data_IF_430957309105
#
_entry.id   IF_430957309105
#
_cell.length_a   1.000
_cell.length_b   1.000
_cell.length_c   1.000
_cell.angle_alpha   90.00
_cell.angle_beta   90.00
_cell.angle_gamma   90.00
#
_symmetry.space_group_name_H-M   'P 1'
#
loop_
_entity.id
_entity.type
_entity.pdbx_description
1 polymer ?
#
# COMPACT_ATOMS: atom_id res chain seq x y z
N UNK A 1 -13.74 18.77 15.42
CA UNK A 1 -11.95 17.59 15.42
C UNK A 1 -12.00 16.28 15.12
N UNK A 2 -11.51 15.60 14.30
CA UNK A 2 -11.43 14.17 14.52
C UNK A 2 -10.94 13.97 15.85
N UNK A 3 -10.63 13.45 16.93
CA UNK A 3 -9.71 13.04 17.53
C UNK A 3 -8.72 12.03 17.55
N UNK A 4 -7.55 12.24 17.23
CA UNK A 4 -7.00 10.85 17.37
C UNK A 4 -6.19 10.63 18.50
N UNK A 5 -6.95 9.34 19.22
CA UNK A 5 -6.95 8.77 20.40
C UNK A 5 -5.09 8.04 21.04
N UNK A 6 -4.65 9.14 20.58
CA UNK A 6 -3.08 8.45 20.11
C UNK A 6 -2.03 7.81 21.35
N UNK A 7 -3.24 8.20 22.99
CA UNK A 7 -2.36 7.57 24.33
C UNK A 7 -2.81 5.91 23.77
N UNK A 8 -3.42 5.30 22.60
CA UNK A 8 -4.03 3.84 22.92
C UNK A 8 -2.82 3.43 21.69
N UNK A 9 -2.36 4.12 21.06
CA UNK A 9 -1.21 3.64 19.76
C UNK A 9 -0.33 3.79 20.04
N UNK A 10 0.92 2.42 19.86
CA UNK A 10 2.43 2.47 19.32
C UNK A 10 2.44 2.90 18.25
N UNK A 11 1.63 3.15 16.77
CA UNK A 11 1.98 3.54 15.76
C UNK A 11 1.05 4.02 15.01
N UNK A 12 1.02 5.02 14.57
CA UNK A 12 0.45 5.88 13.19
C UNK A 12 0.61 5.52 12.23
N UNK A 13 -0.46 5.31 11.25
CA UNK A 13 0.33 5.24 9.41
C UNK A 13 -0.53 6.73 9.08
N UNK A 14 0.09 7.50 8.18
CA UNK A 14 -0.51 8.63 7.61
C UNK A 14 -1.18 8.09 6.28
N UNK A 15 -2.10 8.00 6.15
CA UNK A 15 -2.73 7.47 4.78
C UNK A 15 -3.25 9.19 3.62
N UNK A 16 -2.98 9.56 2.44
CA UNK A 16 -1.46 9.12 1.68
C UNK A 16 -1.05 10.14 1.21
N UNK A 17 0.33 9.95 0.97
CA UNK A 17 1.05 10.64 -0.49
C UNK A 17 1.28 9.99 -1.60
N UNK A 18 1.07 10.27 -2.50
CA UNK A 18 1.05 9.83 -3.73
C UNK A 18 1.89 10.17 -5.16
N UNK A 19 2.62 9.37 -5.70
CA UNK A 19 3.55 9.28 -6.85
C UNK A 19 3.15 10.59 -8.42
N UNK A 20 3.65 11.06 -8.49
CA UNK A 20 3.41 12.32 -9.50
C UNK A 20 4.56 12.73 -10.05
N UNK A 21 4.86 12.01 -11.41
CA UNK A 21 6.05 11.92 -11.86
C UNK A 21 7.15 11.21 -10.98
N UNK A 22 8.85 11.65 -10.71
CA UNK A 22 9.72 11.51 -9.60
C UNK A 22 9.39 12.28 -8.07
N UNK A 23 7.98 12.86 -8.28
CA UNK A 23 7.75 13.57 -6.92
C UNK A 23 6.09 12.81 -5.91
N UNK A 24 6.10 13.51 -4.95
CA UNK A 24 4.79 13.20 -4.02
C UNK A 24 4.15 14.42 -4.22
N UNK A 25 3.07 14.20 -4.12
CA UNK A 25 1.79 14.56 -4.28
C UNK A 25 0.78 14.38 -2.88
N UNK A 26 -0.23 15.44 -2.40
CA UNK A 26 -1.47 14.91 -1.67
C UNK A 26 -2.58 14.85 -2.27
N UNK A 27 -3.28 14.17 -1.76
CA UNK A 27 -4.84 14.17 -2.52
C UNK A 27 -5.76 15.31 -2.22
N UNK A 28 -5.30 16.14 -1.21
CA UNK A 28 -6.35 17.19 -0.44
C UNK A 28 -5.04 17.83 0.32
N UNK A 29 -4.64 19.54 -0.48
CA UNK A 29 -3.43 20.04 -0.46
C UNK A 29 -3.76 20.97 1.02
N UNK A 30 -5.33 21.19 0.98
CA UNK A 30 -5.90 22.30 2.04
C UNK A 30 -5.89 21.36 3.66
N UNK A 31 -6.02 20.23 3.44
CA UNK A 31 -5.73 18.87 4.79
C UNK A 31 -4.69 19.02 4.85
N UNK A 32 -3.64 19.56 4.30
CA UNK A 32 -1.81 18.79 5.19
C UNK A 32 -1.88 20.34 5.32
N UNK A 33 -1.98 21.48 4.71
CA UNK A 33 -1.72 22.68 5.53
C UNK A 33 -2.24 23.15 6.68
N UNK A 34 -3.57 22.40 7.32
CA UNK A 34 -4.53 23.16 8.28
C UNK A 34 -4.32 21.73 9.25
N UNK A 35 -4.36 20.72 8.57
CA UNK A 35 -4.27 18.81 9.77
C UNK A 35 -3.69 17.91 9.78
N UNK A 36 -2.72 17.95 8.39
CA UNK A 36 -1.99 16.64 7.87
C UNK A 36 -0.77 16.84 9.28
N UNK A 37 0.18 16.23 8.03
CA UNK A 37 2.05 15.92 8.66
C UNK A 37 2.35 16.69 9.16
N UNK A 38 2.70 18.25 8.64
CA UNK A 38 3.10 19.20 9.75
C UNK A 38 2.46 19.52 10.91
N UNK A 39 1.21 19.36 11.30
CA UNK A 39 0.40 19.45 12.77
C UNK A 39 0.72 18.23 13.32
N UNK A 40 1.02 17.28 12.60
CA UNK A 40 1.81 15.84 13.44
C UNK A 40 2.68 15.57 14.07
N UNK A 41 3.60 16.79 13.08
CA UNK A 41 5.42 16.80 13.40
C UNK A 41 4.98 17.88 14.62
N UNK A 42 4.26 18.69 14.74
CA UNK A 42 4.13 19.68 15.81
C UNK A 42 3.72 19.02 17.00
N UNK A 43 2.52 18.31 17.13
CA UNK A 43 2.42 17.92 18.50
C UNK A 43 3.46 16.63 18.61
N UNK A 44 4.48 15.53 18.31
CA UNK A 44 5.57 15.11 18.53
C UNK A 44 6.63 16.26 19.26
N UNK A 45 6.83 17.14 18.01
CA UNK A 45 8.12 17.90 18.72
C UNK A 45 7.83 18.93 19.90
N UNK A 46 5.92 19.16 20.39
CA UNK A 46 5.74 19.75 21.70
C UNK A 46 5.74 18.18 23.15
N UNK A 47 6.60 16.84 22.64
CA UNK A 47 6.52 15.69 23.28
C UNK A 47 5.25 15.41 23.72
N UNK A 48 3.76 15.79 23.01
CA UNK A 48 2.23 15.31 23.34
C UNK A 48 2.04 13.55 23.08
N UNK A 49 2.58 13.57 21.55
CA UNK A 49 2.97 12.88 20.73
C UNK A 49 4.40 11.78 21.17
N UNK A 50 4.99 12.13 21.97
CA UNK A 50 6.59 11.62 21.53
C UNK A 50 6.56 9.96 21.71
N UNK A 51 5.71 9.32 22.18
CA UNK A 51 5.48 7.73 22.50
C UNK A 51 4.92 7.33 21.00
N UNK A 52 4.73 8.01 19.43
CA UNK A 52 3.74 7.79 19.13
C UNK A 52 5.02 7.25 17.80
N UNK A 53 5.09 6.41 17.35
CA UNK A 53 5.52 5.89 16.12
C UNK A 53 4.90 6.40 14.76
N UNK A 54 5.70 7.06 13.74
CA UNK A 54 4.68 7.95 12.78
C UNK A 54 5.31 7.50 11.37
N UNK A 55 4.49 6.94 10.52
CA UNK A 55 4.57 6.28 9.68
C UNK A 55 3.82 6.94 8.30
N UNK A 56 4.19 7.14 7.51
CA UNK A 56 3.42 7.99 6.19
C UNK A 56 3.27 6.32 5.19
N UNK A 57 2.68 6.46 4.60
CA UNK A 57 1.86 5.63 3.37
C UNK A 57 2.01 6.13 1.95
N UNK A 58 2.57 5.83 1.03
CA UNK A 58 2.67 5.73 -0.62
C UNK A 58 1.87 5.39 -1.42
N UNK A 59 1.00 5.62 -2.08
CA UNK A 59 -0.39 4.95 -3.13
C UNK A 59 -1.51 4.60 -2.09
N UNK A 60 -2.05 3.72 -2.37
CA UNK A 60 -3.18 3.79 -2.08
C UNK A 60 -4.20 3.48 -2.47
N UNK A 61 -5.45 3.33 -2.65
CA UNK A 61 -6.95 2.73 -3.40
C UNK A 61 -6.95 3.93 -4.46
N UNK A 62 -6.69 4.87 -3.56
CA UNK A 62 -7.04 5.90 -5.14
C UNK A 62 -5.89 6.19 -5.98
N UNK A 63 -4.61 5.78 -6.13
CA UNK A 63 -3.71 5.83 -6.76
C UNK A 63 -3.62 5.04 -7.93
N UNK A 64 -3.57 5.47 -9.31
CA UNK A 64 -3.35 4.38 -9.87
C UNK A 64 -2.02 3.73 -10.27
N UNK A 65 -1.79 2.39 -9.88
CA UNK A 65 -0.53 1.36 -10.13
C UNK A 65 0.18 1.85 -11.45
N UNK A 66 -0.32 2.53 -12.38
CA UNK A 66 0.34 3.00 -13.18
C UNK A 66 1.52 3.62 -13.19
N UNK A 67 1.76 4.79 -12.48
CA UNK A 67 2.84 5.66 -11.90
C UNK A 67 3.95 5.03 -11.19
N UNK A 68 3.47 3.73 -10.58
CA UNK A 68 4.35 3.04 -9.71
C UNK A 68 5.41 2.30 -10.70
N UNK A 69 4.59 1.64 -11.95
CA UNK A 69 4.91 0.96 -12.73
C UNK A 69 6.10 2.10 -13.76
N UNK A 70 5.41 2.97 -13.75
CA UNK A 70 6.64 3.99 -14.84
C UNK A 70 7.66 4.42 -14.31
N UNK A 71 7.38 4.33 -12.44
CA UNK A 71 8.66 5.11 -11.61
C UNK A 71 9.60 3.63 -12.03
N UNK A 72 9.30 2.32 -11.93
CA UNK A 72 10.22 1.13 -11.86
C UNK A 72 10.53 0.45 -13.31
N UNK A 73 10.16 1.71 -14.47
CA UNK A 73 10.88 1.02 -15.67
C UNK A 73 12.13 1.64 -15.94
N UNK A 74 12.43 2.31 -15.01
CA UNK A 74 13.79 3.20 -15.30
C UNK A 74 14.66 3.52 -13.82
N UNK A 75 16.03 2.71 -13.85
CA UNK A 75 16.30 2.82 -12.45
C UNK A 75 17.03 4.34 -11.74
N UNK A 76 17.03 5.43 -12.71
CA UNK A 76 17.49 6.16 -12.20
C UNK A 76 16.18 7.19 -12.28
N UNK A 77 15.12 7.01 -12.22
CA UNK A 77 14.05 8.21 -12.14
C UNK A 77 13.33 7.59 -10.44
N UNK A 78 13.51 5.91 -10.68
CA UNK A 78 13.17 5.04 -9.10
C UNK A 78 13.97 5.94 -8.17
N UNK A 79 15.17 6.14 -8.54
CA UNK A 79 16.40 6.32 -7.36
C UNK A 79 15.87 7.94 -7.24
N UNK A 80 15.83 8.71 -7.91
CA UNK A 80 14.86 10.02 -7.90
C UNK A 80 13.65 10.31 -6.81
N UNK A 81 12.55 9.29 -7.46
CA UNK A 81 11.74 9.30 -6.59
C UNK A 81 11.52 8.88 -5.13
N UNK A 82 12.85 7.96 -5.11
CA UNK A 82 13.01 7.08 -3.59
C UNK A 82 13.90 8.38 -2.89
N UNK A 83 14.31 9.03 -3.14
CA UNK A 83 15.04 10.56 -2.75
C UNK A 83 14.33 11.42 -2.23
N UNK A 84 13.28 11.53 -2.96
CA UNK A 84 11.82 12.36 -2.76
C UNK A 84 10.95 11.89 -1.57
N UNK A 85 11.03 10.53 -1.12
CA UNK A 85 10.72 9.60 -0.12
C UNK A 85 11.52 10.18 1.10
N UNK A 86 12.50 9.62 1.15
CA UNK A 86 13.66 10.10 1.94
C UNK A 86 13.89 11.66 2.96
N UNK A 87 13.35 12.07 1.91
CA UNK A 87 13.44 13.70 1.70
C UNK A 87 12.16 14.16 2.57
N UNK A 88 10.71 13.40 2.38
CA UNK A 88 9.32 13.53 2.86
C UNK A 88 9.87 13.32 4.32
N UNK A 89 10.26 11.77 4.97
CA UNK A 89 10.54 11.05 6.18
C UNK A 89 11.40 11.92 6.57
N UNK A 90 12.67 12.63 6.49
CA UNK A 90 12.97 13.71 6.93
C UNK A 90 13.01 14.97 7.70
N UNK A 91 11.88 15.39 6.47
CA UNK A 91 11.47 16.74 6.56
C UNK A 91 10.42 16.35 7.93
N UNK A 92 9.54 15.44 8.07
CA UNK A 92 8.51 15.47 9.24
C UNK A 92 8.86 14.64 10.01
N UNK A 93 9.80 14.30 10.64
CA UNK A 93 10.82 13.44 11.23
C UNK A 93 10.49 11.92 11.56
N UNK A 94 10.07 11.40 10.52
CA UNK A 94 8.99 9.97 9.98
C UNK A 94 10.05 9.11 10.72
N UNK A 95 9.25 8.18 11.53
CA UNK A 95 9.57 6.90 11.76
C UNK A 95 9.71 5.71 10.96
N UNK A 96 9.12 5.69 9.79
CA UNK A 96 9.07 5.12 8.55
C UNK A 96 8.17 5.45 7.23
N UNK A 97 8.36 4.79 6.32
CA UNK A 97 7.59 4.65 5.30
C UNK A 97 6.74 3.49 5.02
N UNK A 98 5.50 3.36 4.48
CA UNK A 98 4.69 2.07 3.57
C UNK A 98 4.54 2.08 2.45
N UNK A 99 4.66 1.41 1.65
CA UNK A 99 4.61 1.31 0.17
C UNK A 99 3.02 0.58 -0.09
N UNK A 100 1.97 1.46 -0.25
CA UNK A 100 1.11 0.90 -0.30
C UNK A 100 0.78 0.61 -2.37
N UNK A 101 1.23 -0.67 -3.08
CA UNK A 101 1.22 -0.64 -4.44
C UNK A 101 0.29 -2.00 -4.65
N UNK A 102 -1.05 -1.55 -4.67
CA UNK A 102 -2.17 -2.66 -5.22
C UNK A 102 -2.10 -3.85 -5.87
N UNK A 103 -1.75 -2.98 -7.21
CA UNK A 103 -1.41 -4.14 -8.42
C UNK A 103 -0.31 -3.82 -9.08
N UNK A 104 0.62 -4.91 -8.57
CA UNK A 104 1.67 -5.17 -9.32
C UNK A 104 1.40 -6.22 -10.64
N UNK A 105 2.91 -6.35 -11.16
CA UNK A 105 3.32 -7.69 -12.31
C UNK A 105 1.54 -8.59 -12.55
N UNK A 106 1.61 -8.57 -14.13
CA UNK A 106 0.48 -9.31 -14.70
C UNK A 106 -0.63 -8.58 -14.85
N UNK A 107 -1.07 -7.14 -13.79
CA UNK A 107 -2.08 -6.21 -13.87
C UNK A 107 -2.23 -5.69 -14.81
N UNK A 108 -3.03 -4.64 -15.65
CA UNK A 108 -3.57 -3.62 -16.79
C UNK A 108 -1.96 -3.00 -16.92
N UNK A 109 -1.07 -2.84 -15.80
CA UNK A 109 -0.49 -1.43 -15.94
C UNK A 109 0.99 -2.21 -15.25
N UNK A 110 1.50 -3.60 -14.67
CA UNK A 110 2.08 -4.29 -14.01
C UNK A 110 3.06 -4.71 -14.77
N UNK A 111 4.19 -4.90 -14.50
CA UNK A 111 5.55 -5.30 -15.50
C UNK A 111 6.34 -6.06 -14.28
N UNK A 112 7.75 -6.76 -15.06
CA UNK A 112 7.92 -7.91 -14.41
C UNK A 112 9.46 -6.96 -13.37
N UNK A 113 9.53 -5.76 -13.81
CA UNK A 113 10.56 -4.90 -13.03
C UNK A 113 9.95 -4.63 -12.19
N UNK A 114 8.48 -4.13 -11.60
CA UNK A 114 7.95 -3.91 -10.45
C UNK A 114 8.24 -4.21 -9.00
N UNK A 115 8.27 -6.18 -9.38
CA UNK A 115 9.40 -6.67 -8.21
C UNK A 115 9.99 -6.53 -7.58
N UNK A 116 11.47 -5.94 -8.74
CA UNK A 116 12.78 -4.98 -8.47
C UNK A 116 12.66 -3.79 -7.75
N UNK A 117 11.51 -3.07 -8.66
CA UNK A 117 11.71 -1.35 -8.49
C UNK A 117 10.94 -1.44 -6.63
N UNK A 118 10.13 -2.21 -6.56
CA UNK A 118 9.60 -2.06 -5.44
C UNK A 118 10.53 -2.38 -4.26
N UNK A 119 11.20 -3.03 -4.43
CA UNK A 119 12.35 -3.95 -3.66
C UNK A 119 13.70 -2.87 -3.58
N UNK A 120 13.43 -2.26 -4.44
CA UNK A 120 14.71 -0.87 -4.33
C UNK A 120 14.56 0.31 -3.93
N UNK A 121 12.66 0.44 -3.99
CA UNK A 121 11.88 1.50 -2.93
C UNK A 121 11.50 1.67 -1.43
N UNK A 122 11.88 -0.27 -0.74
CA UNK A 122 11.87 -0.48 0.38
C UNK A 122 13.63 -0.35 0.72
N UNK A 123 14.40 -0.68 -0.13
CA UNK A 123 15.86 0.06 0.36
C UNK A 123 16.19 1.40 0.60
N UNK A 124 15.46 2.21 -0.09
CA UNK A 124 15.76 3.72 -0.22
C UNK A 124 16.22 4.23 0.74
N UNK A 125 15.50 4.18 1.81
CA UNK A 125 15.55 4.69 3.39
C UNK A 125 17.04 3.81 3.84
N UNK A 126 17.69 3.83 3.59
CA UNK A 126 18.93 2.84 4.27
C UNK A 126 19.34 3.37 5.83
N UNK A 127 18.88 3.88 6.49
CA UNK A 127 18.39 3.98 7.80
C UNK A 127 17.58 3.14 8.83
N UNK A 128 18.75 2.09 9.35
CA UNK A 128 18.02 0.77 9.57
C UNK A 128 16.86 0.83 10.82
N UNK A 129 16.44 2.28 11.19
CA UNK A 129 15.76 2.94 11.97
C UNK A 129 14.67 2.93 11.33
N UNK A 130 14.43 3.21 10.31
CA UNK A 130 13.03 3.49 9.56
C UNK A 130 12.37 2.13 9.71
N UNK A 131 10.97 2.32 9.93
CA UNK A 131 10.04 0.99 10.06
C UNK A 131 9.47 1.08 8.54
N UNK A 132 9.31 -0.29 7.75
CA UNK A 132 9.23 -0.55 5.97
C UNK A 132 8.48 -1.48 6.40
N UNK A 133 6.94 -0.38 5.92
CA UNK A 133 5.41 -1.59 5.67
C UNK A 133 5.55 -1.81 4.33
N UNK A 134 4.40 -2.65 4.13
CA UNK A 134 4.04 -3.19 2.31
C UNK A 134 2.61 -3.41 2.79
N UNK A 135 1.74 -2.88 1.92
CA UNK A 135 0.45 -3.14 1.53
C UNK A 135 0.35 -3.93 -0.06
N UNK A 136 0.16 -5.11 -0.47
CA UNK A 136 -0.61 -5.76 -1.76
C UNK A 136 -1.62 -6.56 -1.28
N UNK A 137 -2.73 -5.85 -2.89
CA UNK A 137 -4.21 -6.28 -2.45
C UNK A 137 -4.02 -7.72 -3.03
N UNK A 138 -3.00 -7.64 -4.77
CA UNK A 138 -3.20 -8.81 -5.62
C UNK A 138 -1.89 -9.71 -5.81
N UNK A 139 -1.38 -10.55 -4.92
CA UNK A 139 -0.03 -11.07 -5.12
C UNK A 139 0.16 -12.04 -6.14
N UNK A 140 0.30 -11.98 -7.35
CA UNK A 140 0.20 -13.25 -8.47
C UNK A 140 1.13 -14.24 -7.87
N UNK A 141 1.27 -15.53 -8.55
CA UNK A 141 1.60 -17.01 -8.46
C UNK A 141 3.32 -16.37 -8.43
N UNK A 142 4.11 -15.27 -9.19
CA UNK A 142 5.13 -14.78 -9.55
C UNK A 142 5.72 -13.88 -8.68
N UNK A 143 5.57 -13.56 -7.72
CA UNK A 143 5.45 -12.55 -6.86
C UNK A 143 6.65 -12.97 -5.79
N UNK A 144 7.68 -12.17 -5.51
CA UNK A 144 8.95 -12.38 -4.81
C UNK A 144 8.58 -12.22 -3.28
N UNK A 145 7.74 -12.79 -2.97
CA UNK A 145 7.51 -12.51 -1.54
C UNK A 145 8.56 -13.04 0.07
N UNK A 146 8.97 -13.57 -0.43
CA UNK A 146 10.69 -14.09 0.23
C UNK A 146 11.52 -12.83 0.26
N UNK A 147 11.66 -12.67 -0.74
CA UNK A 147 12.70 -11.34 -1.55
C UNK A 147 11.90 -10.00 -0.52
N UNK A 148 11.01 -9.21 -0.42
CA UNK A 148 10.25 -8.64 -0.13
C UNK A 148 10.12 -8.24 1.55
N UNK A 149 9.73 -9.45 2.28
CA UNK A 149 9.53 -10.00 3.71
C UNK A 149 10.85 -9.82 4.37
N UNK A 150 11.91 -9.80 3.65
CA UNK A 150 13.00 -9.20 3.98
C UNK A 150 13.82 -7.91 3.83
N UNK A 151 12.53 -7.12 3.45
CA UNK A 151 13.25 -5.96 3.30
C UNK A 151 12.03 -4.72 4.13
N UNK A 152 11.07 -5.85 4.60
CA UNK A 152 9.68 -4.92 5.28
C UNK A 152 9.40 -5.45 6.93
N UNK A 153 9.30 -4.49 7.32
CA UNK A 153 8.88 -4.70 8.85
C UNK A 153 7.80 -5.59 9.06
N UNK A 154 7.02 -5.10 8.14
CA UNK A 154 5.33 -5.53 8.23
C UNK A 154 4.35 -5.71 6.86
N UNK A 155 3.94 -6.35 6.64
CA UNK A 155 2.72 -6.71 5.59
C UNK A 155 1.55 -6.45 6.17
N UNK A 156 0.09 -5.46 6.03
CA UNK A 156 -0.36 -5.58 5.72
C UNK A 156 -1.81 -5.85 5.09
N UNK A 157 -2.59 -6.63 5.44
CA UNK A 157 -3.61 -7.41 4.34
C UNK A 157 -5.55 -7.33 5.49
N UNK A 158 -5.93 -6.44 4.20
CA UNK A 158 -7.37 -6.36 5.18
C UNK A 158 -8.05 -6.09 3.68
N UNK A 159 -9.77 -6.47 3.49
CA UNK A 159 -10.18 -6.73 2.26
C UNK A 159 -10.06 -8.50 0.97
N UNK A 160 -10.86 -9.32 2.05
CA UNK A 160 -10.55 -10.43 1.02
C UNK A 160 -11.94 -10.67 0.63
N UNK A 161 -12.37 -10.79 -0.67
CA UNK A 161 -11.47 -10.85 -1.60
C UNK A 161 -11.82 -9.62 -1.93
N UNK A 162 -10.13 -8.67 -2.32
CA UNK A 162 -10.33 -7.52 -2.81
C UNK A 162 -10.81 -7.30 -4.16
N UNK A 163 -11.63 -6.03 -3.97
CA UNK A 163 -12.07 -5.57 -5.59
C UNK A 163 -13.40 -6.33 -6.35
N UNK A 164 -14.05 -7.57 -5.23
CA UNK A 164 -15.37 -8.62 -5.74
C UNK A 164 -16.14 -7.94 -4.89
N UNK A 165 -17.03 -7.50 -5.73
CA UNK A 165 -18.86 -7.39 -4.42
C UNK A 165 -19.21 -9.22 -4.73
N UNK A 166 -19.18 -9.78 -3.88
CA UNK A 166 -19.65 -11.13 -3.66
C UNK A 166 -21.18 -10.84 -3.67
N UNK A 167 -21.41 -11.86 -4.74
CA UNK A 167 -22.90 -12.49 -5.16
C UNK A 167 -23.84 -12.90 -3.53
N UNK A 168 -23.09 -13.16 -2.76
CA UNK A 168 -23.90 -13.45 -1.89
C UNK A 168 -22.97 -12.52 -0.04
N UNK A 169 -23.57 -12.45 1.02
CA UNK A 169 -23.27 -11.50 1.99
C UNK A 169 -21.73 -12.62 2.53
N UNK A 170 -20.27 -12.06 2.93
CA UNK A 170 -19.37 -12.81 3.25
C UNK A 170 -19.11 -11.84 4.36
N UNK A 171 -18.02 -12.46 5.63
CA UNK A 171 -17.23 -11.80 6.42
C UNK A 171 -15.58 -11.20 5.23
N UNK A 172 -15.46 -10.15 5.42
CA UNK A 172 -14.94 -9.14 4.68
C UNK A 172 -13.65 -9.28 5.82
N UNK A 173 -13.34 -9.53 6.34
CA UNK A 173 -12.20 -10.24 7.57
C UNK A 173 -11.90 -11.52 8.74
N UNK A 174 -12.39 -12.07 7.89
CA UNK A 174 -12.42 -13.38 8.77
C UNK A 174 -11.08 -13.91 9.19
N UNK A 175 -10.82 -14.26 10.87
CA UNK A 175 -9.53 -14.52 11.09
C UNK A 175 -9.59 -16.64 10.67
N UNK A 176 -10.54 -16.80 10.04
CA UNK A 176 -9.85 -18.19 9.88
C UNK A 176 -11.08 -18.55 9.05
N UNK A 177 -10.66 -19.51 7.29
CA UNK A 177 -11.62 -19.91 6.46
C UNK A 177 -12.46 -20.66 6.58
N UNK A 178 -13.85 -20.11 6.47
CA UNK A 178 -14.97 -20.88 6.88
C UNK A 178 -15.39 -22.52 5.62
N UNK A 179 -15.85 -23.17 6.20
CA UNK A 179 -16.17 -24.11 4.97
C UNK A 179 -17.65 -23.88 4.50
N UNK A 180 -17.94 -23.27 3.15
CA UNK A 180 -18.48 -23.30 2.50
C UNK A 180 -19.25 -24.41 1.57
N UNK A 181 -20.26 -24.81 1.75
CA UNK A 181 -20.47 -26.04 0.84
C UNK A 181 -20.67 -25.82 -0.62
N UNK A 182 -19.72 -25.92 -1.39
CA UNK A 182 -20.16 -25.05 -2.80
C UNK A 182 -20.83 -25.74 -3.57
N UNK A 183 -21.85 -25.97 -3.63
CA UNK A 183 -22.93 -26.50 -4.77
C UNK A 183 -22.10 -26.09 -6.08
N UNK A 184 -21.25 -26.49 -6.79
CA UNK A 184 -21.06 -26.34 -8.18
C UNK A 184 -21.92 -26.71 -8.72
N UNK A 185 -22.89 -25.91 -9.60
CA UNK A 185 -23.88 -26.22 -11.05
C UNK A 185 -22.38 -25.99 -12.22
N UNK A 186 -22.28 -27.36 -12.40
CA UNK A 186 -21.75 -27.89 -13.94
C UNK A 186 -22.56 -26.85 -15.08
N UNK A 187 -21.34 -25.49 -15.70
CA UNK A 187 -21.59 -25.30 -17.10
C UNK A 187 -21.95 -25.79 -18.01
N UNK A 188 -23.56 -25.51 -18.17
CA UNK A 188 -23.92 -26.18 -19.20
C UNK A 188 -23.41 -26.62 -20.53
N UNK A 189 -23.56 -27.64 -21.22
CA UNK A 189 -23.00 -28.35 -22.20
C UNK A 189 -24.08 -27.79 -23.50
N UNK A 190 -23.89 -27.18 -24.31
CA UNK A 190 -24.45 -26.99 -25.50
C UNK A 190 -24.54 -28.12 -26.60
N UNK A 191 -25.33 -28.83 -25.96
CA UNK A 191 -25.88 -30.01 -27.21
C UNK A 191 -27.20 -29.41 -27.45
N UNK A 192 -26.98 -29.50 -28.98
CA UNK A 192 -28.09 -28.83 -30.36
C UNK A 192 -29.14 -30.09 -30.10
N UNK A 193 -30.21 -29.70 -30.27
CA UNK A 193 -31.05 -30.30 -30.90
C UNK A 193 -32.03 -30.20 -32.18
N UNK A 194 -32.10 -31.04 -32.73
CA UNK A 194 -32.49 -30.82 -34.02
C UNK A 194 -33.94 -31.27 -34.32
N UNK A 195 -34.69 -30.32 -34.99
CA UNK A 195 -36.28 -29.94 -35.20
C UNK A 195 -36.45 -31.37 -36.42
N UNK A 196 -37.11 -31.92 -35.43
CA UNK A 196 -38.52 -32.18 -36.24
C UNK A 196 -40.16 -31.81 -36.20
#
# INVERSE_FOLDING_TARGET
MAHIAAPYCGRLVYSYFVPRNEGLATLVPALEESTGLSHLAELRAQNKWSHLSVIVTIGGHEEDDAHFSYLGQEPVRLARFARTVVLLAQRYSLDGVNVEWLRLEGTVCGSRSDTHALMLLLRAPNDHRTTHGIRIAEPYAEFNFLGINRLADYSTNYDFPPGHIPSRAEHRSSKQARSHASTKRPCATSAGSVWI
#
